data_IF_680424250446
#
_entry.id   IF_680424250446
#
_cell.length_a   1.000
_cell.length_b   1.000
_cell.length_c   1.000
_cell.angle_alpha   90.00
_cell.angle_beta   90.00
_cell.angle_gamma   90.00
#
_symmetry.space_group_name_H-M   'P 1'
#
loop_
_entity.id
_entity.type
_entity.pdbx_description
1 polymer ?
#
# COMPACT_ATOMS: atom_id res chain seq x y z
N UNK A 1 70.76 -10.34 9.05
CA UNK A 1 69.74 -9.38 7.67
C UNK A 1 68.18 -10.40 8.02
N UNK A 2 67.44 -9.34 7.86
CA UNK A 2 66.00 -10.37 8.08
C UNK A 2 64.97 -9.76 6.67
N UNK A 3 64.50 -11.14 6.40
CA UNK A 3 63.88 -10.98 5.39
C UNK A 3 62.79 -12.31 5.07
N UNK A 4 61.72 -12.33 6.33
CA UNK A 4 61.22 -13.19 6.49
C UNK A 4 59.64 -12.69 7.20
N UNK A 5 59.27 -11.28 6.24
CA UNK A 5 57.77 -10.74 6.85
C UNK A 5 56.79 -10.28 5.94
N UNK A 6 57.21 -10.52 4.91
CA UNK A 6 56.54 -9.63 4.12
C UNK A 6 55.38 -11.00 2.84
N UNK A 7 55.59 -11.90 3.19
CA UNK A 7 54.64 -12.71 2.58
C UNK A 7 53.05 -12.78 3.02
N UNK A 8 52.70 -12.35 4.07
CA UNK A 8 51.50 -12.39 4.95
C UNK A 8 51.06 -11.12 4.20
N UNK A 9 51.55 -10.41 4.20
CA UNK A 9 50.97 -8.75 4.41
C UNK A 9 49.86 -8.58 3.02
N UNK A 10 50.50 -9.28 1.93
CA UNK A 10 49.45 -9.86 0.84
C UNK A 10 47.96 -10.25 0.90
N UNK A 11 48.29 -11.33 1.73
CA UNK A 11 47.66 -12.03 1.99
C UNK A 11 46.32 -11.34 2.78
N UNK A 12 46.75 -11.17 3.66
CA UNK A 12 45.32 -10.36 4.66
C UNK A 12 44.96 -9.19 4.33
N UNK A 13 45.72 -8.18 3.15
CA UNK A 13 44.91 -7.07 2.60
C UNK A 13 43.83 -7.86 1.34
N UNK A 14 44.62 -8.81 0.94
CA UNK A 14 43.26 -9.55 0.16
C UNK A 14 42.00 -10.10 0.50
N UNK A 15 42.44 -10.86 1.67
CA UNK A 15 41.52 -11.24 2.69
C UNK A 15 40.51 -10.21 3.30
N UNK A 16 40.94 -9.14 3.46
CA UNK A 16 39.86 -8.18 3.98
C UNK A 16 39.41 -7.46 3.04
N UNK A 17 39.78 -7.01 1.52
CA UNK A 17 39.19 -6.53 0.22
C UNK A 17 37.96 -7.04 0.00
N UNK A 18 38.33 -9.10 0.25
CA UNK A 18 37.21 -10.43 -0.44
C UNK A 18 35.94 -10.22 1.08
N UNK A 19 36.56 -9.74 2.33
CA UNK A 19 35.65 -9.53 3.36
C UNK A 19 34.75 -8.12 3.08
N UNK A 20 35.17 -7.07 2.02
CA UNK A 20 34.56 -5.92 1.90
C UNK A 20 33.92 -5.85 1.10
N UNK A 21 33.62 -7.14 0.19
CA UNK A 21 32.81 -7.09 -0.90
C UNK A 21 31.74 -7.85 -0.84
N UNK A 22 31.80 -8.60 0.20
CA UNK A 22 30.96 -9.78 0.66
C UNK A 22 29.83 -9.09 1.64
N UNK A 23 30.53 -7.50 2.51
CA UNK A 23 29.84 -6.73 3.07
C UNK A 23 28.66 -5.58 2.39
N UNK A 24 29.06 -5.58 1.05
CA UNK A 24 28.47 -4.45 0.27
C UNK A 24 27.31 -5.50 -0.34
N UNK A 25 26.94 -6.57 -0.32
CA UNK A 25 26.11 -7.35 -1.26
C UNK A 25 24.80 -7.65 -0.35
N UNK A 26 24.85 -7.45 0.66
CA UNK A 26 23.84 -7.51 1.38
C UNK A 26 23.29 -6.35 1.92
N UNK A 27 23.46 -5.21 1.69
CA UNK A 27 22.87 -4.21 1.64
C UNK A 27 21.74 -3.89 0.86
N UNK A 28 21.90 -4.26 -0.58
CA UNK A 28 20.70 -4.15 -1.77
C UNK A 28 19.75 -5.25 -1.55
N UNK A 29 18.87 -4.58 -0.77
CA UNK A 29 17.65 -4.68 -0.50
C UNK A 29 16.24 -4.15 -1.92
N UNK A 30 15.96 -4.71 -2.83
CA UNK A 30 15.67 -3.99 -4.06
C UNK A 30 14.54 -3.31 -3.39
N UNK A 31 14.62 -2.07 -3.57
CA UNK A 31 13.06 -1.34 -2.63
C UNK A 31 12.79 -1.05 -3.90
N UNK A 32 12.04 -1.90 -5.14
CA UNK A 32 11.20 -1.65 -5.98
C UNK A 32 10.13 -0.99 -5.93
N UNK A 33 9.36 -0.10 -5.42
CA UNK A 33 8.30 0.63 -5.25
C UNK A 33 6.80 -0.40 -5.74
N UNK A 34 6.16 -1.13 -5.43
CA UNK A 34 5.32 -2.42 -5.54
C UNK A 34 4.12 -1.23 -5.66
N UNK A 35 3.99 -0.05 -6.76
CA UNK A 35 3.40 0.96 -7.17
C UNK A 35 2.49 0.95 -8.30
N UNK A 36 3.21 -0.14 -9.17
CA UNK A 36 2.63 -0.19 -10.42
C UNK A 36 2.33 -1.89 -10.44
N UNK A 37 1.13 -2.10 -10.47
CA UNK A 37 0.99 -3.58 -10.85
C UNK A 37 0.75 -3.76 -12.50
N UNK A 38 0.85 -2.35 -13.37
CA UNK A 38 0.40 -2.69 -14.69
C UNK A 38 1.28 -3.58 -15.37
N UNK A 39 2.73 -3.90 -15.05
CA UNK A 39 3.46 -4.73 -15.85
C UNK A 39 3.23 -6.14 -15.36
N UNK A 40 2.19 -6.68 -14.51
CA UNK A 40 2.46 -7.67 -13.99
C UNK A 40 0.58 -8.35 -13.72
N UNK A 41 0.41 -8.94 -15.43
CA UNK A 41 -1.08 -8.80 -15.78
C UNK A 41 -1.70 -10.09 -14.62
N UNK A 42 -1.05 -10.98 -14.55
CA UNK A 42 -1.87 -11.93 -13.60
C UNK A 42 -1.71 -11.39 -12.32
N UNK A 43 -0.87 -10.52 -11.35
CA UNK A 43 -0.68 -9.82 -10.44
C UNK A 43 -2.04 -9.26 -10.07
N UNK A 44 -2.60 -7.98 -11.13
CA UNK A 44 -3.80 -6.95 -11.25
C UNK A 44 -4.74 -8.27 -10.86
N UNK A 45 -5.30 -9.25 -12.11
CA UNK A 45 -6.63 -9.99 -12.12
C UNK A 45 -6.67 -10.82 -10.69
N UNK A 46 -5.47 -11.59 -9.89
CA UNK A 46 -5.86 -11.87 -8.67
C UNK A 46 -5.96 -11.63 -7.96
N UNK A 47 -5.49 -10.04 -7.71
CA UNK A 47 -5.46 -8.91 -6.87
C UNK A 47 -7.50 -8.30 -7.03
N UNK A 48 -7.80 -8.21 -7.84
CA UNK A 48 -9.23 -8.11 -8.46
C UNK A 48 -10.25 -9.35 -7.90
N UNK A 49 -9.78 -10.35 -8.20
CA UNK A 49 -10.62 -11.83 -7.95
C UNK A 49 -10.49 -11.94 -6.39
N UNK A 50 -9.24 -11.49 -5.68
CA UNK A 50 -9.08 -11.48 -4.67
C UNK A 50 -10.47 -10.29 -3.36
N UNK A 51 -10.26 -9.03 -3.80
CA UNK A 51 -11.22 -7.87 -3.71
C UNK A 51 -12.40 -8.35 -3.60
N UNK A 52 -13.12 -9.15 -4.63
CA UNK A 52 -14.48 -9.73 -4.84
C UNK A 52 -14.64 -10.87 -4.27
N UNK A 53 -13.53 -11.67 -3.51
CA UNK A 53 -13.66 -13.19 -2.56
C UNK A 53 -14.93 -13.60 -1.84
N UNK A 54 -15.58 -14.32 -1.61
CA UNK A 54 -16.46 -14.66 -1.12
C UNK A 54 -15.49 -14.66 0.74
N UNK A 55 -14.31 -15.29 0.50
CA UNK A 55 -13.36 -15.34 2.01
C UNK A 55 -13.36 -13.86 2.36
N UNK A 56 -13.65 -13.73 3.41
CA UNK A 56 -13.36 -12.22 4.18
C UNK A 56 -12.48 -12.37 4.52
N UNK A 57 -11.59 -12.70 4.94
CA UNK A 57 -9.39 -12.88 5.17
C UNK A 57 -9.20 -12.49 3.71
N UNK A 58 -9.55 -13.29 2.82
CA UNK A 58 -8.83 -12.63 1.72
C UNK A 58 -9.67 -11.77 0.97
N UNK A 59 -10.62 -11.11 1.26
CA UNK A 59 -11.12 -9.53 0.78
C UNK A 59 -10.36 -8.68 1.89
N UNK A 60 -10.34 -9.04 2.75
CA UNK A 60 -9.96 -8.02 4.21
C UNK A 60 -8.45 -7.68 3.38
N UNK A 61 -7.40 -8.92 3.38
CA UNK A 61 -6.03 -8.60 2.89
C UNK A 61 -5.93 -7.97 1.26
N UNK A 62 -6.30 -8.14 0.34
CA UNK A 62 -6.53 -7.50 -0.92
C UNK A 62 -7.12 -6.22 -0.60
N UNK A 63 -7.99 -5.31 -0.18
CA UNK A 63 -8.43 -3.99 0.09
C UNK A 63 -6.90 -3.68 0.60
N UNK A 64 -6.31 -4.09 2.12
CA UNK A 64 -5.70 -3.34 2.39
C UNK A 64 -3.98 -3.31 1.70
N UNK A 65 -3.69 -4.29 1.02
CA UNK A 65 -2.76 -4.07 0.40
C UNK A 65 -2.93 -3.05 -1.21
N UNK A 66 -4.14 -2.90 -2.01
CA UNK A 66 -4.83 -1.76 -2.61
C UNK A 66 -4.49 -0.58 -2.12
N UNK A 67 -5.21 -0.30 -0.82
CA UNK A 67 -4.81 0.71 -0.15
C UNK A 67 -3.51 1.34 0.27
N UNK A 68 -2.81 0.46 0.21
CA UNK A 68 -1.42 0.57 1.41
C UNK A 68 -0.01 0.99 0.22
N UNK A 69 -0.26 0.14 -1.01
CA UNK A 69 0.58 0.30 -2.58
C UNK A 69 -0.22 1.64 -3.28
N UNK A 70 -1.51 1.75 -3.31
CA UNK A 70 -2.17 2.67 -3.97
C UNK A 70 -2.37 2.43 -4.96
N UNK A 71 -2.79 1.43 -5.74
CA UNK A 71 -3.23 0.98 -6.60
C UNK A 71 -4.13 0.91 -7.34
N UNK A 72 -3.90 2.78 -8.15
CA UNK A 72 -4.82 3.66 -8.03
C UNK A 72 -5.92 2.85 -9.58
N UNK A 73 -5.49 1.57 -10.16
CA UNK A 73 -6.37 1.39 -11.06
C UNK A 73 -7.19 -0.04 -10.37
N UNK A 74 -7.46 0.04 -9.23
CA UNK A 74 -8.38 -1.32 -8.32
C UNK A 74 -9.37 -0.14 -7.81
N UNK A 75 -9.00 1.06 -8.47
CA UNK A 75 -10.14 2.46 -7.55
C UNK A 75 -11.73 2.08 -8.29
N UNK A 76 -12.05 1.16 -9.18
CA UNK A 76 -13.37 1.23 -9.64
C UNK A 76 -13.73 -0.12 -8.88
N UNK A 77 -12.90 -0.58 -8.68
CA UNK A 77 -13.11 -2.36 -7.86
C UNK A 77 -13.88 -2.96 -6.77
N UNK A 78 -12.79 -1.43 -5.87
CA UNK A 78 -13.08 -1.23 -4.58
C UNK A 78 -14.48 -0.33 -4.18
N UNK A 79 -14.32 0.20 -5.21
CA UNK A 79 -15.74 0.63 -5.20
C UNK A 79 -17.27 0.00 -5.27
N UNK A 80 -16.52 -0.69 -6.19
CA UNK A 80 -18.14 -1.69 -6.56
C UNK A 80 -18.32 -2.96 -4.89
N UNK A 81 -16.73 -2.95 -4.19
CA UNK A 81 -16.91 -3.67 -3.47
C UNK A 81 -17.71 -2.96 -2.53
N UNK A 82 -17.32 -1.36 -2.57
CA UNK A 82 -18.13 -0.89 -0.81
C UNK A 82 -19.24 -0.76 -1.10
N UNK A 83 -20.29 -0.89 -2.10
CA UNK A 83 -21.37 -1.01 -2.45
C UNK A 83 -22.24 -2.34 -1.77
N UNK A 84 -21.74 -3.68 -1.87
CA UNK A 84 -21.96 -4.56 -1.75
C UNK A 84 -21.64 -5.44 -0.68
N UNK A 85 -20.88 -4.69 0.37
CA UNK A 85 -19.64 -5.12 1.53
C UNK A 85 -21.12 -5.28 2.35
N UNK A 86 -20.58 -6.72 3.52
CA UNK A 86 -21.72 -6.29 4.62
C UNK A 86 -20.94 -6.74 5.69
N UNK A 87 -19.53 -6.79 5.53
CA UNK A 87 -18.67 -6.82 7.00
C UNK A 87 -18.79 -6.04 7.08
N UNK A 88 -19.13 -5.10 8.20
CA UNK A 88 -18.43 -3.72 8.71
C UNK A 88 -17.05 -3.11 8.86
N UNK A 89 -15.83 -4.02 9.05
CA UNK A 89 -14.58 -4.12 9.25
C UNK A 89 -13.95 -3.68 7.79
N UNK A 90 -14.28 -4.47 6.93
CA UNK A 90 -13.98 -4.52 5.64
C UNK A 90 -14.38 -3.22 4.41
N UNK A 91 -15.72 -2.76 5.33
CA UNK A 91 -16.27 -2.11 4.11
C UNK A 91 -15.44 -0.77 4.75
N UNK A 92 -15.66 -0.26 6.29
CA UNK A 92 -14.77 1.00 6.85
C UNK A 92 -12.94 0.63 6.17
N UNK A 93 -12.71 -0.81 5.93
CA UNK A 93 -10.95 -0.46 5.52
C UNK A 93 -11.54 -0.22 4.01
N UNK A 94 -12.29 -0.68 3.12
CA UNK A 94 -12.15 0.39 1.58
C UNK A 94 -12.34 1.31 1.54
N UNK A 95 -13.01 1.96 2.42
CA UNK A 95 -13.28 3.34 2.65
C UNK A 95 -11.60 4.10 3.12
N UNK A 96 -10.63 3.53 3.97
CA UNK A 96 -9.51 4.09 4.08
C UNK A 96 -8.78 3.92 2.75
N UNK A 97 -8.89 2.74 2.15
CA UNK A 97 -8.15 2.28 1.04
C UNK A 97 -8.28 3.40 0.22
N UNK A 98 -9.71 3.82 -0.35
CA UNK A 98 -9.49 4.66 -1.45
C UNK A 98 -9.56 6.37 -0.98
N UNK A 99 -9.47 6.61 0.76
CA UNK A 99 -9.02 7.36 1.21
C UNK A 99 -7.37 7.63 0.86
N UNK A 100 -6.85 6.49 1.13
CA UNK A 100 -5.11 6.49 0.52
C UNK A 100 -4.81 7.28 -0.69
N UNK A 101 -5.82 6.14 -1.66
CA UNK A 101 -5.67 6.98 -3.40
C UNK A 101 -5.66 8.23 -3.69
N UNK A 102 -6.23 9.07 -3.03
CA UNK A 102 -6.76 9.97 -2.85
C UNK A 102 -8.04 9.85 -3.79
N UNK A 103 -8.52 8.76 -4.05
CA UNK A 103 -9.59 8.79 -4.75
C UNK A 103 -10.87 9.65 -4.61
N UNK A 104 -10.97 10.76 -5.06
CA UNK A 104 -12.50 11.63 -5.08
C UNK A 104 -14.12 11.18 -5.34
N UNK A 105 -13.77 10.10 -6.19
CA UNK A 105 -15.17 9.48 -6.52
C UNK A 105 -15.11 8.45 -5.86
N UNK A 106 -14.30 7.61 -5.08
CA UNK A 106 -14.75 6.65 -3.87
C UNK A 106 -14.79 7.81 -2.79
N UNK A 107 -14.40 8.66 -2.27
CA UNK A 107 -14.64 9.53 -1.44
C UNK A 107 -16.11 9.92 -1.04
N UNK A 108 -16.54 10.11 -2.51
CA UNK A 108 -18.43 10.65 -2.78
C UNK A 108 -19.28 9.09 -2.47
N UNK A 109 -19.03 8.64 -3.05
CA UNK A 109 -19.52 6.97 -2.72
C UNK A 109 -19.32 6.89 -1.15
N UNK A 110 -18.75 6.74 -0.67
CA UNK A 110 -18.32 6.48 0.83
C UNK A 110 -19.35 7.53 1.76
N UNK A 111 -19.08 8.66 1.48
CA UNK A 111 -20.28 10.48 1.55
C UNK A 111 -21.68 9.51 1.82
N UNK A 112 -21.96 8.74 1.03
CA UNK A 112 -23.35 8.02 1.17
C UNK A 112 -23.60 6.93 2.02
N UNK A 113 -22.58 6.43 1.89
CA UNK A 113 -22.38 4.81 3.57
C UNK A 113 -22.23 5.74 4.69
N UNK A 114 -21.54 6.83 4.37
CA UNK A 114 -21.96 7.92 6.32
C UNK A 114 -23.23 8.00 6.67
N UNK A 115 -24.26 7.98 5.79
CA UNK A 115 -25.49 8.75 5.90
C UNK A 115 -26.61 7.35 5.95
N UNK A 116 -26.50 6.52 4.73
CA UNK A 116 -27.14 5.54 4.89
C UNK A 116 -26.74 4.37 5.40
N UNK A 117 -25.53 3.86 5.61
CA UNK A 117 -25.29 2.84 6.16
C UNK A 117 -26.27 1.77 7.42
N UNK A 118 -26.82 0.97 7.28
CA UNK A 118 -27.35 0.18 8.73
C UNK A 118 -26.39 0.32 9.63
N UNK A 119 -25.00 0.08 9.50
CA UNK A 119 -23.84 -0.06 10.77
C UNK A 119 -24.08 1.09 11.33
N UNK A 120 -24.11 1.64 12.75
CA UNK A 120 -23.82 2.51 13.26
C UNK A 120 -22.15 2.94 13.35
N UNK A 121 -21.05 2.35 13.20
CA UNK A 121 -20.03 1.94 13.45
C UNK A 121 -19.34 2.49 11.88
N UNK A 122 -20.10 1.68 11.01
CA UNK A 122 -19.61 2.56 9.89
C UNK A 122 -19.80 3.99 9.11
N UNK A 123 -20.94 3.97 9.44
CA UNK A 123 -21.50 5.76 9.47
C UNK A 123 -20.74 6.58 9.85
N UNK A 124 -20.19 6.43 11.34
CA UNK A 124 -19.07 7.07 12.33
C UNK A 124 -17.83 7.18 11.57
N UNK A 125 -17.32 6.29 11.51
CA UNK A 125 -15.95 5.73 10.81
C UNK A 125 -15.89 6.50 9.38
N UNK A 126 -16.75 6.26 8.50
CA UNK A 126 -16.75 6.75 6.96
C UNK A 126 -17.20 8.24 7.15
N UNK A 127 -17.72 8.66 8.04
CA UNK A 127 -18.20 10.15 8.26
C UNK A 127 -16.51 10.82 8.77
N UNK A 128 -15.73 9.72 9.51
CA UNK A 128 -14.24 10.87 9.70
C UNK A 128 -13.92 10.51 8.90
N UNK A 129 -13.92 9.16 7.99
CA UNK A 129 -12.43 8.95 6.68
C UNK A 129 -13.00 10.59 5.56
N UNK A 130 -14.27 10.80 5.74
CA UNK A 130 -14.73 12.05 4.83
C UNK A 130 -14.40 13.14 5.16
N UNK A 131 -14.42 13.09 6.46
CA UNK A 131 -13.79 14.71 6.86
C UNK A 131 -13.18 15.00 6.99
N UNK A 132 -11.62 13.93 6.99
CA UNK A 132 -10.12 13.88 7.01
C UNK A 132 -10.00 14.46 5.45
N UNK A 133 -10.73 13.76 4.36
CA UNK A 133 -10.49 13.99 3.05
C UNK A 133 -10.71 15.00 2.63
N UNK A 134 -11.98 15.90 2.69
CA UNK A 134 -12.25 17.12 2.33
C UNK A 134 -11.87 18.24 2.79
N UNK A 135 -12.01 18.53 4.66
CA UNK A 135 -10.55 19.25 4.82
C UNK A 135 -9.51 19.52 4.23
N UNK A 136 -8.68 18.47 4.19
CA UNK A 136 -7.36 18.61 3.70
C UNK A 136 -7.13 19.15 2.33
N UNK A 137 -8.29 19.06 1.58
CA UNK A 137 -8.59 19.16 0.16
C UNK A 137 -9.50 21.00 -0.32
N UNK A 138 -10.00 21.05 0.85
CA UNK A 138 -10.25 22.26 1.16
C UNK A 138 -8.85 23.50 1.38
N UNK A 139 -8.18 22.93 2.43
CA UNK A 139 -6.99 24.01 2.34
C UNK A 139 -6.17 23.95 1.39
N UNK A 140 -5.56 22.73 0.74
CA UNK A 140 -5.09 23.01 -0.25
C UNK A 140 -5.49 23.76 -1.69
N UNK A 141 -6.85 24.13 -1.61
CA UNK A 141 -7.25 25.03 -2.23
C UNK A 141 -6.83 26.25 -2.11
N UNK A 142 -7.12 26.92 -0.50
CA UNK A 142 -7.03 28.11 -0.20
C UNK A 142 -5.96 28.54 -0.26
N UNK A 143 -4.51 27.15 0.08
CA UNK A 143 -3.32 27.83 -0.02
C UNK A 143 -2.54 27.86 -1.55
N UNK A 144 -3.16 27.54 -2.53
CA UNK A 144 -2.93 27.35 -3.79
C UNK A 144 -3.30 29.33 -5.15
N UNK A 145 -4.15 29.94 -4.18
CA UNK A 145 -4.38 31.58 -4.62
C UNK A 145 -3.30 32.11 -3.77
#
# INVERSE_FOLDING_TARGET
MKTRLFAAKNYSTLIVLILFTLMISTTMAQNHKVNDLSNHKYAKQNLITAIHSQNTGVRESAVYLAGKYRFIDLEDELIKQLKVESNPDVKILIGLALFRMNSEKGMTELKAVSIYDKSLKVKQMSRAICKGYFENNSDKKVTAQ
#
